data_IF_040359191876
#
_entry.id   IF_040359191876
#
_cell.length_a   1.000
_cell.length_b   1.000
_cell.length_c   1.000
_cell.angle_alpha   90.00
_cell.angle_beta   90.00
_cell.angle_gamma   90.00
#
_symmetry.space_group_name_H-M   'P 1'
#
loop_
_entity.id
_entity.type
_entity.pdbx_description
1 polymer ?
#
# COMPACT_ATOMS: atom_id res chain seq x y z
N UNK A 1 12.60 23.38 0.34
CA UNK A 1 11.28 22.55 0.34
C UNK A 1 11.74 21.37 -0.02
N UNK A 2 11.44 20.40 0.56
CA UNK A 2 11.67 19.23 0.24
C UNK A 2 10.39 18.92 -0.92
N UNK A 3 9.16 19.43 -0.17
CA UNK A 3 7.97 19.48 -0.92
C UNK A 3 7.85 20.05 -2.40
N UNK A 4 8.58 20.76 -3.00
CA UNK A 4 8.21 21.77 -4.01
C UNK A 4 9.06 21.08 -5.23
N UNK A 5 9.36 19.93 -5.49
CA UNK A 5 9.73 19.62 -6.37
C UNK A 5 8.64 18.49 -7.40
N UNK A 6 8.54 19.55 -8.29
CA UNK A 6 7.12 18.96 -9.28
C UNK A 6 7.61 17.74 -9.77
N UNK A 7 7.16 16.70 -9.30
CA UNK A 7 7.15 15.06 -9.95
C UNK A 7 6.72 15.12 -11.50
N UNK A 8 7.92 14.92 -12.53
CA UNK A 8 7.59 14.76 -13.71
C UNK A 8 6.96 13.57 -14.21
N UNK A 9 6.12 13.37 -14.83
CA UNK A 9 5.63 12.76 -15.63
C UNK A 9 7.08 12.41 -16.82
N UNK A 10 7.14 10.49 -16.69
CA UNK A 10 7.91 9.49 -17.56
C UNK A 10 7.75 9.94 -18.82
N UNK A 11 8.13 9.79 -19.97
CA UNK A 11 7.32 9.24 -21.10
C UNK A 11 7.57 7.47 -21.55
N UNK A 12 7.28 6.95 -20.66
CA UNK A 12 6.94 5.51 -20.75
C UNK A 12 5.60 5.35 -20.82
N UNK A 13 5.20 4.35 -21.82
CA UNK A 13 3.96 4.23 -22.61
C UNK A 13 3.78 2.87 -21.95
N UNK A 14 2.82 2.89 -21.13
CA UNK A 14 2.51 1.23 -20.54
C UNK A 14 1.29 0.71 -21.21
N UNK A 15 0.75 1.04 -22.11
CA UNK A 15 0.10 0.60 -23.00
C UNK A 15 0.74 -0.13 -24.17
N UNK A 16 2.05 0.24 -24.45
CA UNK A 16 2.82 -0.68 -25.75
C UNK A 16 3.49 -1.48 -24.92
N UNK A 17 4.36 -1.56 -23.56
CA UNK A 17 4.90 -2.35 -22.89
C UNK A 17 3.81 -3.42 -22.41
N UNK A 18 2.80 -3.57 -22.04
CA UNK A 18 1.73 -4.40 -22.04
C UNK A 18 1.94 -5.20 -23.03
N UNK A 19 1.59 -4.25 -24.12
CA UNK A 19 1.12 -5.38 -25.63
C UNK A 19 2.62 -6.76 -25.31
N UNK A 20 3.41 -6.30 -24.90
CA UNK A 20 4.97 -7.56 -24.90
C UNK A 20 4.64 -8.52 -24.44
N UNK A 21 5.63 -9.56 -24.79
CA UNK A 21 5.36 -10.76 -23.93
C UNK A 21 5.79 -10.38 -22.40
N UNK A 22 5.10 -10.63 -21.43
CA UNK A 22 5.60 -10.57 -20.50
C UNK A 22 6.58 -11.75 -20.03
N UNK A 23 7.74 -11.36 -19.68
CA UNK A 23 9.23 -12.52 -19.23
C UNK A 23 9.43 -12.55 -17.93
N UNK A 24 8.84 -11.73 -16.79
CA UNK A 24 8.86 -11.93 -15.65
C UNK A 24 8.05 -13.20 -15.10
N UNK A 25 8.61 -13.60 -14.38
CA UNK A 25 7.89 -15.11 -13.33
C UNK A 25 7.33 -15.16 -12.26
N UNK A 26 7.17 -15.63 -11.67
CA UNK A 26 7.14 -15.52 -10.01
C UNK A 26 8.20 -16.42 -9.13
N UNK A 27 8.20 -15.44 -8.38
CA UNK A 27 9.92 -15.22 -7.57
C UNK A 27 11.26 -14.58 -8.30
N UNK A 28 10.82 -14.01 -9.47
CA UNK A 28 11.82 -12.71 -10.10
C UNK A 28 12.64 -12.18 -9.64
N UNK A 29 13.51 -11.83 -9.04
CA UNK A 29 13.66 -10.80 -8.01
C UNK A 29 14.85 -9.60 -9.24
N UNK A 30 14.33 -8.47 -9.64
CA UNK A 30 15.07 -7.53 -10.50
C UNK A 30 15.66 -6.69 -9.51
N UNK A 31 17.18 -6.28 -9.91
CA UNK A 31 17.68 -5.20 -9.00
C UNK A 31 17.97 -3.81 -10.45
N UNK A 32 17.09 -2.79 -10.12
CA UNK A 32 17.15 -1.45 -10.58
C UNK A 32 18.10 -0.44 -10.04
N UNK A 33 19.18 -0.53 -10.07
CA UNK A 33 20.11 0.54 -9.34
C UNK A 33 20.49 -0.39 -8.16
N UNK A 34 20.01 0.63 -7.32
CA UNK A 34 20.29 0.34 -5.97
C UNK A 34 18.60 -0.67 -5.41
N UNK A 35 18.06 -0.33 -5.81
CA UNK A 35 16.35 -0.83 -5.58
C UNK A 35 16.20 -2.61 -5.99
N UNK A 36 15.76 -2.88 -5.60
CA UNK A 36 14.74 -4.57 -5.79
C UNK A 36 13.39 -4.62 -5.80
N UNK A 37 13.29 -5.24 -6.92
CA UNK A 37 12.04 -5.88 -6.91
C UNK A 37 11.78 -7.28 -7.26
N UNK A 38 10.38 -7.81 -6.35
CA UNK A 38 10.39 -8.95 -6.35
C UNK A 38 8.88 -9.33 -6.37
N UNK A 39 8.19 -10.13 -8.01
CA UNK A 39 7.27 -10.69 -7.54
C UNK A 39 7.29 -11.94 -7.44
N UNK A 40 6.25 -12.14 -5.85
CA UNK A 40 6.21 -12.87 -5.38
C UNK A 40 4.88 -12.99 -3.77
N UNK A 41 4.05 -13.56 -3.95
CA UNK A 41 3.37 -13.60 -2.82
C UNK A 41 3.85 -12.69 -1.11
N UNK A 42 3.34 -12.06 -0.80
CA UNK A 42 3.64 -10.76 0.57
C UNK A 42 3.07 -11.54 1.53
N UNK A 43 2.50 -12.93 1.76
CA UNK A 43 2.43 -13.89 2.61
C UNK A 43 3.44 -14.77 2.93
N UNK A 44 4.59 -14.76 2.09
CA UNK A 44 5.47 -15.94 2.29
C UNK A 44 6.92 -15.49 2.70
N UNK A 45 6.90 -15.78 3.87
CA UNK A 45 8.75 -14.91 4.82
C UNK A 45 10.20 -15.52 3.46
N UNK A 46 9.91 -16.03 2.58
CA UNK A 46 10.95 -16.52 1.76
C UNK A 46 11.14 -15.07 0.45
N UNK A 47 9.77 -14.70 0.73
CA UNK A 47 10.33 -13.34 -0.87
C UNK A 47 11.08 -12.10 0.12
N UNK A 48 10.58 -12.17 1.84
CA UNK A 48 11.08 -10.87 2.33
C UNK A 48 12.68 -11.10 2.60
N UNK A 49 12.88 -12.61 2.60
CA UNK A 49 14.37 -13.09 2.96
C UNK A 49 15.22 -12.82 2.11
N UNK A 50 14.74 -12.93 0.42
CA UNK A 50 14.98 -12.46 -0.82
C UNK A 50 15.49 -11.22 -1.00
N UNK A 51 14.06 -10.70 -0.71
CA UNK A 51 14.05 -9.02 -1.24
C UNK A 51 14.75 -8.51 -0.55
N UNK A 52 14.64 -8.38 0.87
CA UNK A 52 15.54 -7.74 2.06
C UNK A 52 17.32 -8.22 2.09
N UNK A 53 17.21 -9.58 2.14
CA UNK A 53 18.53 -9.26 1.69
C UNK A 53 19.72 -9.43 2.94
N UNK A 54 19.21 -9.51 4.04
CA UNK A 54 19.28 -9.32 5.87
C UNK A 54 19.24 -7.96 6.19
N UNK A 55 19.06 -6.89 5.48
CA UNK A 55 18.27 -5.33 5.78
C UNK A 55 17.53 -5.89 6.32
N UNK A 56 16.63 -4.66 7.02
CA UNK A 56 15.62 -4.17 8.07
C UNK A 56 14.95 -3.12 7.12
N UNK A 57 14.24 -2.78 7.09
CA UNK A 57 12.95 -1.60 6.01
C UNK A 57 13.10 -0.32 7.45
N UNK A 58 12.88 0.63 6.94
CA UNK A 58 13.01 2.12 7.65
C UNK A 58 11.02 2.24 7.89
N UNK A 59 10.90 1.82 6.57
CA UNK A 59 9.27 2.13 6.40
C UNK A 59 8.78 1.03 5.57
N UNK A 60 7.37 0.60 5.82
CA UNK A 60 6.62 0.07 5.72
C UNK A 60 5.41 0.64 4.90
N UNK A 61 5.49 0.90 3.52
CA UNK A 61 4.15 1.86 2.97
C UNK A 61 3.20 0.76 1.75
N UNK A 62 2.29 0.08 2.13
CA UNK A 62 1.31 -0.94 1.46
C UNK A 62 0.15 -0.88 1.20
N UNK A 63 -0.16 -0.98 0.00
CA UNK A 63 -1.69 -1.03 -0.83
C UNK A 63 -2.54 -2.34 -0.84
N UNK A 64 -2.59 -3.27 -0.02
CA UNK A 64 -2.84 -4.08 0.00
C UNK A 64 -4.51 -4.50 -0.82
N UNK A 65 -4.87 -5.94 -1.26
CA UNK A 65 -6.10 -5.77 -1.55
C UNK A 65 -7.07 -5.47 -0.80
N UNK A 66 -8.25 -4.99 -0.90
CA UNK A 66 -8.86 -4.25 -0.05
C UNK A 66 -10.33 -4.88 -0.24
N UNK A 67 -10.51 -6.42 -0.71
CA UNK A 67 -11.66 -7.16 -0.22
C UNK A 67 -12.86 -6.87 -0.39
N UNK A 68 -13.08 -5.98 -1.77
CA UNK A 68 -13.90 -5.06 -2.00
C UNK A 68 -14.82 -5.40 -3.85
N UNK A 69 -13.76 -6.51 -3.75
CA UNK A 69 -14.85 -7.22 -5.64
C UNK A 69 -14.22 -6.28 -6.23
N UNK A 70 -13.67 -5.39 -6.72
CA UNK A 70 -13.23 -4.22 -7.61
C UNK A 70 -13.12 -5.14 -9.12
N UNK A 71 -14.20 -5.29 -10.15
CA UNK A 71 -13.90 -5.33 -11.32
C UNK A 71 -14.25 -4.46 -12.52
N UNK A 72 -12.88 -4.05 -12.77
CA UNK A 72 -12.84 -2.98 -13.78
C UNK A 72 -12.19 -3.32 -15.24
N UNK A 73 -12.69 -2.89 -16.22
CA UNK A 73 -11.77 -2.93 -17.53
C UNK A 73 -10.29 -3.31 -17.84
N UNK A 74 -9.50 -3.06 -16.76
CA UNK A 74 -8.37 -3.82 -16.35
C UNK A 74 -7.79 -5.38 -15.72
N UNK A 75 -9.33 -5.73 -15.15
CA UNK A 75 -9.53 -7.15 -14.62
C UNK A 75 -9.76 -7.13 -13.16
N UNK A 76 -10.17 -8.29 -12.51
CA UNK A 76 -9.86 -8.58 -11.04
C UNK A 76 -8.43 -8.40 -10.70
N UNK A 77 -8.87 -7.43 -9.55
CA UNK A 77 -7.63 -7.45 -8.41
C UNK A 77 -7.95 -8.73 -7.42
N UNK A 78 -6.15 -9.92 -7.68
CA UNK A 78 -6.02 -11.15 -6.74
C UNK A 78 -6.64 -10.82 -5.11
N UNK A 79 -7.03 -11.48 -5.01
CA UNK A 79 -7.32 -11.84 -3.49
C UNK A 79 -8.55 -11.07 -2.91
N UNK A 80 -9.01 -10.12 -3.62
CA UNK A 80 -10.45 -8.91 -3.19
C UNK A 80 -10.96 -9.58 -3.38
N UNK A 81 -11.94 -10.87 -3.09
CA UNK A 81 -13.07 -11.18 -2.70
C UNK A 81 -13.09 -12.71 -2.17
N UNK A 82 -12.86 -12.52 -1.00
CA UNK A 82 -12.19 -13.45 0.55
C UNK A 82 -13.42 -13.47 1.10
N UNK A 83 -13.40 -14.50 1.96
CA UNK A 83 -14.97 -14.73 3.45
C UNK A 83 -14.13 -13.73 4.20
N UNK A 84 -14.26 -13.14 4.94
CA UNK A 84 -14.04 -12.37 6.22
C UNK A 84 -12.63 -13.03 7.22
N UNK A 85 -12.97 -14.22 7.29
CA UNK A 85 -11.76 -15.06 8.17
C UNK A 85 -10.89 -15.26 7.75
N UNK A 86 -10.42 -15.75 6.11
CA UNK A 86 -9.92 -15.82 4.89
C UNK A 86 -9.49 -14.11 5.01
N UNK A 87 -10.25 -13.59 4.74
CA UNK A 87 -9.17 -11.92 4.16
C UNK A 87 -8.69 -11.28 5.65
N UNK A 88 -8.61 -11.66 6.66
CA UNK A 88 -8.11 -11.45 7.77
C UNK A 88 -6.67 -12.39 7.94
N UNK A 89 -7.02 -13.70 7.77
CA UNK A 89 -5.64 -14.66 7.96
C UNK A 89 -4.91 -14.22 6.72
N UNK A 90 -4.80 -13.26 5.33
CA UNK A 90 -4.05 -12.60 5.12
C UNK A 90 -3.71 -11.59 5.15
N UNK A 91 -4.10 -10.71 5.50
CA UNK A 91 -3.96 -9.26 6.04
C UNK A 91 -2.81 -10.05 7.58
N UNK A 92 -3.38 -10.71 8.16
CA UNK A 92 -2.31 -10.79 9.10
C UNK A 92 -0.86 -11.79 9.14
N UNK A 93 -1.11 -12.56 7.92
CA UNK A 93 0.19 -13.04 7.64
C UNK A 93 1.11 -12.41 7.01
N UNK A 94 0.12 -11.23 6.13
CA UNK A 94 1.46 -10.39 5.09
C UNK A 94 1.57 -9.46 6.31
N UNK A 95 1.40 -8.98 7.30
CA UNK A 95 1.83 -8.37 8.59
C UNK A 95 3.23 -8.63 9.42
N UNK A 96 2.42 -10.14 9.37
CA UNK A 96 3.82 -10.28 9.82
C UNK A 96 4.93 -10.62 9.22
N UNK A 97 4.97 -10.50 8.40
CA UNK A 97 6.02 -10.72 7.01
C UNK A 97 6.41 -9.52 7.12
N UNK A 98 5.62 -8.36 7.51
CA UNK A 98 6.23 -6.73 7.19
C UNK A 98 6.82 -6.81 8.26
N UNK A 99 6.43 -6.94 9.55
CA UNK A 99 6.87 -6.62 11.55
C UNK A 99 8.00 -7.18 11.12
N UNK A 100 8.89 -8.44 10.97
CA UNK A 100 9.73 -9.36 10.79
C UNK A 100 10.82 -8.58 10.04
N UNK A 101 10.87 -7.82 9.49
CA UNK A 101 11.25 -7.69 8.24
C UNK A 101 11.57 -5.67 8.46
N UNK A 102 10.51 -5.08 9.31
CA UNK A 102 10.78 -3.44 9.62
C UNK A 102 11.71 -3.53 11.21
N UNK A 103 12.52 -2.40 10.82
CA UNK A 103 13.52 -1.66 11.70
C UNK A 103 12.60 -1.92 13.06
N UNK A 104 13.38 -1.45 14.48
CA UNK A 104 12.42 -1.26 15.78
C UNK A 104 11.79 -0.08 15.83
N UNK A 105 12.93 0.63 14.97
CA UNK A 105 12.33 2.25 14.50
C UNK A 105 11.73 2.55 13.43
N UNK A 106 11.54 1.61 12.68
CA UNK A 106 10.92 1.86 11.44
C UNK A 106 9.01 2.07 11.90
N UNK A 107 8.40 2.84 10.58
CA UNK A 107 7.28 2.87 10.64
C UNK A 107 6.43 2.09 9.77
N UNK A 108 5.12 2.49 9.60
CA UNK A 108 4.39 1.72 8.76
C UNK A 108 3.35 2.10 8.23
N UNK A 109 2.74 2.47 6.99
CA UNK A 109 1.65 3.08 6.48
C UNK A 109 0.95 2.29 5.55
N UNK A 110 -0.51 1.69 5.80
CA UNK A 110 -1.65 0.66 5.11
C UNK A 110 -2.60 1.29 4.77
N UNK A 111 -2.72 1.39 3.11
CA UNK A 111 -4.05 1.72 2.86
C UNK A 111 -5.28 0.90 2.47
N UNK A 112 -6.38 1.42 2.82
CA UNK A 112 -7.66 0.31 3.18
C UNK A 112 -9.07 0.77 2.39
N UNK A 113 -9.68 0.13 2.50
CA UNK A 113 -11.38 0.31 2.47
C UNK A 113 -11.68 0.53 3.89
N UNK A 114 -12.31 1.49 4.26
CA UNK A 114 -12.91 1.77 5.43
C UNK A 114 -14.23 0.79 5.66
N UNK A 115 -15.07 -0.02 4.58
CA UNK A 115 -16.15 -0.80 4.82
C UNK A 115 -15.12 -2.36 5.54
N UNK A 116 -13.33 -2.58 5.35
CA UNK A 116 -13.58 -3.28 5.77
C UNK A 116 -12.11 -2.85 6.78
N UNK A 117 -12.55 -2.09 8.00
CA UNK A 117 -11.34 -1.34 8.18
C UNK A 117 -11.59 -2.57 9.72
N UNK A 118 -12.21 -3.05 10.26
CA UNK A 118 -12.07 -3.90 11.39
C UNK A 118 -11.32 -4.92 10.71
N UNK A 119 -11.41 -6.06 9.87
CA UNK A 119 -10.36 -6.51 9.81
C UNK A 119 -8.48 -6.27 9.25
N UNK A 120 -9.00 -4.90 8.45
CA UNK A 120 -7.35 -4.36 8.76
C UNK A 120 -6.59 -3.84 10.21
N UNK A 121 -7.31 -3.03 10.95
CA UNK A 121 -6.76 -3.06 12.30
C UNK A 121 -7.11 -3.92 13.33
N UNK A 122 -7.93 -4.89 13.09
CA UNK A 122 -7.44 -6.61 13.88
C UNK A 122 -5.95 -7.03 13.70
N UNK A 123 -6.11 -7.56 12.05
CA UNK A 123 -4.81 -7.99 11.85
C UNK A 123 -3.62 -6.94 12.42
N UNK A 124 -3.65 -5.55 12.06
CA UNK A 124 -2.49 -4.57 12.53
C UNK A 124 -2.36 -5.04 13.78
N UNK A 125 -2.83 -4.89 14.49
CA UNK A 125 -2.92 -5.23 16.42
C UNK A 125 -1.94 -6.45 16.39
N UNK A 126 -2.80 -7.63 15.65
CA UNK A 126 -2.12 -9.25 16.20
C UNK A 126 -1.09 -9.16 15.63
N UNK A 127 -0.58 -8.66 14.69
CA UNK A 127 0.57 -8.97 14.25
C UNK A 127 1.66 -8.26 15.10
N UNK A 128 1.67 -7.20 15.46
CA UNK A 128 2.50 -6.98 16.69
C UNK A 128 2.19 -5.18 16.52
N UNK A 129 1.56 -4.48 15.67
CA UNK A 129 2.26 -3.10 15.56
C UNK A 129 1.12 -2.53 16.85
N UNK A 130 1.60 -1.15 16.73
CA UNK A 130 1.15 0.04 17.57
C UNK A 130 0.35 0.84 16.92
N UNK A 131 -0.87 0.49 16.73
CA UNK A 131 -1.65 1.29 15.89
C UNK A 131 -2.16 3.08 16.32
N UNK A 132 -1.15 4.53 15.80
CA UNK A 132 -1.05 5.18 16.38
C UNK A 132 -2.33 6.36 15.91
N UNK A 133 -2.53 6.25 14.58
CA UNK A 133 -3.80 6.77 14.15
C UNK A 133 -4.38 6.30 12.74
N UNK A 134 -5.27 7.11 11.94
CA UNK A 134 -5.19 6.79 10.74
C UNK A 134 -5.05 8.19 10.03
N UNK A 135 -4.11 7.99 8.79
CA UNK A 135 -4.09 9.37 8.08
C UNK A 135 -5.42 9.33 6.83
N UNK A 136 -6.03 10.47 6.46
CA UNK A 136 -7.08 10.72 5.40
C UNK A 136 -6.59 11.18 4.67
N UNK A 137 -6.70 10.39 3.27
CA UNK A 137 -6.21 10.69 2.06
C UNK A 137 -7.81 11.78 1.42
N UNK A 138 -7.69 12.83 1.22
CA UNK A 138 -9.34 13.84 0.37
C UNK A 138 -9.17 13.88 -0.70
N UNK A 139 -9.41 13.30 -1.86
CA UNK A 139 -9.76 13.37 -2.90
C UNK A 139 -10.46 14.80 -3.64
N UNK A 140 -10.13 15.69 -4.79
CA UNK A 140 -10.35 16.43 -5.28
C UNK A 140 -11.78 16.34 -5.84
N UNK A 141 -12.12 15.44 -6.10
CA UNK A 141 -13.17 14.86 -6.80
C UNK A 141 -14.06 13.25 -5.72
N UNK A 142 -15.32 13.55 -6.11
CA UNK A 142 -16.10 12.12 -5.25
C UNK A 142 -15.99 10.65 -6.49
N UNK A 143 -15.98 9.56 -6.06
CA UNK A 143 -16.39 8.36 -6.98
C UNK A 143 -17.34 7.97 -6.80
N UNK A 144 -18.11 8.07 -8.17
CA UNK A 144 -19.46 7.56 -8.04
C UNK A 144 -19.52 5.96 -7.42
N UNK A 145 -20.56 5.61 -6.64
CA UNK A 145 -20.85 4.19 -6.78
C UNK A 145 -22.82 4.24 -6.31
N UNK A 146 -22.92 3.05 -5.86
CA UNK A 146 -23.94 2.99 -5.26
C UNK A 146 -24.45 3.52 -3.84
N UNK A 147 -23.69 4.07 -3.39
CA UNK A 147 -23.96 4.00 -2.17
C UNK A 147 -24.46 5.37 -2.19
N UNK A 148 -25.56 5.54 -0.59
CA UNK A 148 -26.15 7.27 -0.68
C UNK A 148 -25.03 8.19 -0.73
N UNK A 149 -24.01 7.92 0.22
CA UNK A 149 -22.67 9.06 0.18
C UNK A 149 -21.72 8.20 -0.78
N UNK A 150 -21.48 9.41 -1.64
CA UNK A 150 -20.27 9.16 -2.55
C UNK A 150 -18.86 9.06 -1.83
N UNK A 151 -17.73 8.22 -1.66
CA UNK A 151 -16.80 8.33 -1.55
C UNK A 151 -15.91 9.50 -2.11
N UNK A 152 -15.21 10.24 -1.20
CA UNK A 152 -14.35 11.45 -1.80
C UNK A 152 -12.99 11.27 -0.59
N UNK A 153 -12.88 9.95 0.09
CA UNK A 153 -11.41 9.59 0.83
C UNK A 153 -11.10 8.52 1.16
N UNK A 154 -9.69 8.16 1.12
CA UNK A 154 -9.30 7.04 1.38
C UNK A 154 -8.17 7.15 2.46
N UNK A 155 -8.92 5.84 3.86
CA UNK A 155 -8.27 5.93 5.43
C UNK A 155 -6.79 5.37 4.67
N UNK A 156 -5.84 5.28 5.57
CA UNK A 156 -4.17 4.57 5.55
C UNK A 156 -3.54 4.49 7.24
N UNK A 157 -3.78 3.48 7.73
CA UNK A 157 -3.11 3.18 9.22
C UNK A 157 -2.32 3.50 9.30
N UNK A 158 -1.58 4.24 10.20
CA UNK A 158 0.05 4.31 10.90
C UNK A 158 0.28 4.16 11.97
N UNK A 159 1.39 3.51 12.33
CA UNK A 159 2.09 3.06 13.31
C UNK A 159 3.36 2.45 13.32
N UNK A 160 3.63 1.87 14.29
CA UNK A 160 5.25 1.04 14.16
C UNK A 160 5.44 -0.07 14.96
N UNK A 161 6.14 -0.84 15.47
CA UNK A 161 6.34 -2.08 16.08
C UNK A 161 6.02 -1.70 17.94
N UNK A 162 4.97 -2.52 18.50
CA UNK A 162 4.31 -2.11 19.25
C UNK A 162 5.45 -1.64 20.37
N UNK A 163 6.57 -2.78 20.71
CA UNK A 163 7.86 -2.21 21.83
C UNK A 163 8.49 -1.34 21.22
N UNK A 164 8.45 -0.97 20.04
CA UNK A 164 9.62 -0.09 19.11
C UNK A 164 9.13 1.16 19.62
N UNK A 165 10.20 2.25 18.76
CA UNK A 165 10.60 3.86 19.00
C UNK A 165 9.92 4.35 16.97
N UNK A 166 9.20 4.90 16.65
CA UNK A 166 9.36 5.64 15.53
C UNK A 166 10.32 6.40 15.31
N UNK A 167 10.84 6.64 14.39
CA UNK A 167 11.44 7.64 14.15
C UNK A 167 10.64 8.87 12.92
N UNK A 168 10.34 9.98 13.96
CA UNK A 168 9.66 11.00 12.73
C UNK A 168 10.16 12.16 12.26
N UNK A 169 10.63 12.21 10.71
CA UNK A 169 11.39 13.29 9.95
C UNK A 169 10.69 14.15 10.08
N UNK A 170 8.91 14.58 10.00
CA UNK A 170 8.56 15.93 10.28
C UNK A 170 8.27 16.48 11.09
N UNK A 171 7.35 17.76 11.35
CA UNK A 171 7.64 18.86 12.05
C UNK A 171 5.94 18.49 13.03
N UNK A 172 5.29 19.10 13.57
CA UNK A 172 4.19 19.07 14.72
C UNK A 172 3.33 19.49 14.17
N UNK A 173 3.50 19.68 12.23
CA UNK A 173 2.64 21.03 11.83
C UNK A 173 1.89 19.87 10.89
N UNK A 174 2.20 18.38 10.67
CA UNK A 174 1.55 17.74 10.06
C UNK A 174 0.81 17.19 10.85
N UNK A 175 -0.85 16.69 9.83
CA UNK A 175 -1.96 16.33 10.10
C UNK A 175 -1.92 15.10 9.61
N UNK A 176 -3.29 14.67 9.80
CA UNK A 176 -3.99 13.39 9.41
C UNK A 176 -4.96 13.67 8.45
N UNK A 177 -4.78 15.10 8.02
CA UNK A 177 -5.86 14.64 6.68
C UNK A 177 -4.68 15.38 5.66
N UNK A 178 -4.95 14.44 4.39
CA UNK A 178 -3.85 14.84 3.46
C UNK A 178 -4.93 14.93 1.87
N UNK A 179 -4.92 16.42 1.40
CA UNK A 179 -5.69 17.00 0.66
C UNK A 179 -4.74 16.81 -0.61
N UNK A 180 -5.20 15.89 -1.64
CA UNK A 180 -3.82 15.46 -3.17
C UNK A 180 -5.23 15.37 -4.10
N UNK A 181 -4.75 15.83 -5.17
CA UNK A 181 -5.75 15.77 -6.42
C UNK A 181 -5.58 14.36 -7.06
N UNK A 182 -6.64 13.28 -6.95
CA UNK A 182 -6.43 12.17 -7.66
C UNK A 182 -6.01 12.48 -8.77
N UNK A 183 -4.98 11.35 -9.77
CA UNK A 183 -4.21 11.43 -11.03
C UNK A 183 -6.03 11.64 -11.58
N UNK A 184 -5.35 12.53 -13.11
CA UNK A 184 -6.89 12.83 -14.09
C UNK A 184 -6.98 11.59 -15.11
N UNK A 185 -5.53 11.40 -15.36
CA UNK A 185 -6.06 10.06 -16.11
C UNK A 185 -5.28 8.78 -15.37
N UNK A 186 -5.97 7.54 -14.84
CA UNK A 186 -5.00 6.29 -15.02
C UNK A 186 -5.67 5.68 -16.12
N UNK A 187 -4.86 5.50 -16.90
CA UNK A 187 -4.22 5.06 -17.83
C UNK A 187 -3.92 3.40 -17.34
N UNK A 188 -2.51 3.71 -16.40
CA UNK A 188 -1.77 2.65 -15.93
C UNK A 188 -2.12 1.86 -15.00
N UNK A 189 -3.21 2.21 -14.29
CA UNK A 189 -4.20 1.35 -12.97
C UNK A 189 -5.17 2.11 -12.49
N UNK A 190 -6.11 1.64 -12.95
CA UNK A 190 -7.65 1.96 -12.50
C UNK A 190 -7.74 2.54 -10.62
N UNK A 191 -7.22 2.36 -10.07
CA UNK A 191 -6.76 2.44 -8.65
C UNK A 191 -5.32 3.22 -8.30
N UNK A 192 -4.63 4.01 -9.01
CA UNK A 192 -3.21 4.70 -9.23
C UNK A 192 -3.68 5.87 -7.83
N UNK A 193 -2.56 5.56 -7.33
CA UNK A 193 -2.45 6.84 -6.43
C UNK A 193 -1.56 7.98 -6.62
N UNK A 194 -1.46 9.10 -6.33
CA UNK A 194 -1.31 10.22 -6.87
C UNK A 194 0.85 9.96 -6.27
N UNK A 195 1.36 10.70 -6.78
CA UNK A 195 2.92 10.09 -6.43
C UNK A 195 3.58 11.19 -5.31
N UNK A 196 2.43 11.94 -5.48
CA UNK A 196 2.97 13.23 -3.72
C UNK A 196 2.38 12.75 -3.22
N UNK A 197 1.52 11.50 -2.74
CA UNK A 197 1.06 10.88 -1.70
C UNK A 197 1.49 9.87 -1.25
#
# INVERSE_FOLDING_TARGET
>A
NIYDKKVKEDDFDVDKELQQPCFSQLGDLWCLGKHRVICGNSTGEEIYTRLMDGQLANLVLTDPPYNVDVEETAGKIMNDNMGDQEFYSFLLSAYRCMHANLADDGSIYVWHADTEGINFRTAFRDAGFYLSGCCIWVKNALVLGRSPYQWRHEPCLFGWKLKGKHQWYGDRKQTTVWEYDKPRSSKDHPTMKPVQL
#
